data_IF_465451601897
#
_entry.id   IF_465451601897
#
_cell.length_a   1.000
_cell.length_b   1.000
_cell.length_c   1.000
_cell.angle_alpha   90.00
_cell.angle_beta   90.00
_cell.angle_gamma   90.00
#
_symmetry.space_group_name_H-M   'P 1'
#
loop_
_entity.id
_entity.type
_entity.pdbx_description
1 polymer ?
#
# COMPACT_ATOMS: atom_id res chain seq x y z
N UNK A 1 -49.69 37.94 -47.35
CA UNK A 1 -49.83 39.19 -47.81
C UNK A 1 -48.92 39.91 -46.64
N UNK A 2 -47.99 41.05 -46.93
CA UNK A 2 -47.08 40.85 -46.88
C UNK A 2 -46.25 40.57 -45.81
N UNK A 3 -44.50 40.51 -46.20
CA UNK A 3 -43.78 41.28 -46.61
C UNK A 3 -42.44 40.94 -46.67
N UNK A 4 -41.35 40.29 -47.30
CA UNK A 4 -40.28 41.02 -48.44
C UNK A 4 -38.93 40.94 -47.41
N UNK A 5 -37.84 40.85 -48.58
CA UNK A 5 -35.97 40.98 -48.35
C UNK A 5 -35.52 40.21 -47.14
N UNK A 6 -35.02 39.36 -46.75
CA UNK A 6 -33.57 38.73 -48.42
C UNK A 6 -32.57 39.56 -48.51
N UNK A 7 -31.02 39.13 -47.99
CA UNK A 7 -30.14 39.18 -48.89
C UNK A 7 -29.15 39.03 -47.51
N UNK A 8 -28.21 37.64 -47.99
CA UNK A 8 -26.74 37.44 -48.64
C UNK A 8 -25.67 38.20 -47.79
N UNK A 9 -24.92 37.25 -48.21
CA UNK A 9 -23.38 37.24 -48.07
C UNK A 9 -22.36 37.71 -47.96
N UNK A 10 -21.62 36.75 -47.40
CA UNK A 10 -20.40 36.42 -47.95
C UNK A 10 -18.97 37.42 -46.66
N UNK A 11 -18.02 37.02 -46.96
CA UNK A 11 -16.54 37.65 -46.71
C UNK A 11 -16.68 36.74 -44.91
N UNK A 12 -15.70 35.84 -44.90
CA UNK A 12 -14.44 35.27 -44.82
C UNK A 12 -13.89 35.31 -43.31
N UNK A 13 -13.28 34.35 -43.14
CA UNK A 13 -11.82 33.89 -43.02
C UNK A 13 -11.11 34.81 -41.11
N UNK A 14 -11.15 34.04 -40.20
CA UNK A 14 -10.09 34.24 -38.99
C UNK A 14 -10.91 33.28 -37.96
N UNK A 15 -10.40 32.60 -37.50
CA UNK A 15 -9.36 32.35 -36.92
C UNK A 15 -9.12 30.44 -36.69
N UNK A 16 -7.72 30.04 -37.47
CA UNK A 16 -7.33 28.55 -37.57
C UNK A 16 -6.63 28.72 -36.23
N UNK A 17 -6.66 28.61 -35.05
CA UNK A 17 -5.70 28.51 -33.48
C UNK A 17 -5.70 26.91 -33.25
N UNK A 18 -5.16 26.90 -32.97
CA UNK A 18 -4.21 24.69 -32.87
C UNK A 18 -4.44 25.05 -30.91
N UNK A 19 -5.20 23.85 -30.48
CA UNK A 19 -4.26 23.06 -29.61
C UNK A 19 -5.67 22.16 -29.34
N UNK A 20 -5.35 20.72 -30.17
CA UNK A 20 -4.00 19.91 -29.51
C UNK A 20 -3.52 19.75 -27.80
N UNK A 21 -4.87 19.22 -27.15
CA UNK A 21 -4.45 18.77 -25.70
C UNK A 21 -5.43 17.38 -26.01
N UNK A 22 -4.65 16.40 -26.43
CA UNK A 22 -5.23 14.79 -25.99
C UNK A 22 -6.36 14.40 -25.11
N UNK A 23 -7.00 13.13 -26.26
CA UNK A 23 -6.79 12.20 -26.01
C UNK A 23 -7.19 12.17 -24.34
N UNK A 24 -8.27 11.86 -23.85
CA UNK A 24 -8.52 10.92 -22.53
C UNK A 24 -7.32 9.87 -22.34
N UNK A 25 -5.96 9.84 -22.56
CA UNK A 25 -5.73 8.53 -22.36
C UNK A 25 -5.73 8.74 -20.27
N UNK A 26 -6.54 8.10 -19.74
CA UNK A 26 -6.81 7.70 -18.84
C UNK A 26 -5.52 6.96 -18.27
N UNK A 27 -4.57 7.55 -18.22
CA UNK A 27 -3.01 6.69 -17.53
C UNK A 27 -3.56 6.69 -16.00
N UNK A 28 -4.07 5.57 -16.03
CA UNK A 28 -4.16 4.63 -14.58
C UNK A 28 -2.91 4.53 -14.13
N UNK A 29 -2.34 5.35 -13.28
CA UNK A 29 -1.33 5.69 -12.52
C UNK A 29 -1.16 4.24 -11.85
N UNK A 30 -0.25 3.34 -11.81
CA UNK A 30 -0.73 1.89 -11.00
C UNK A 30 -0.33 2.84 -9.71
N UNK A 31 -1.14 2.24 -8.96
CA UNK A 31 -1.33 2.99 -7.84
C UNK A 31 -0.49 2.32 -6.63
N UNK A 32 0.76 1.26 -6.92
CA UNK A 32 1.65 0.78 -6.06
C UNK A 32 3.10 0.57 -6.44
N UNK A 33 3.59 1.49 -6.85
CA UNK A 33 5.15 1.34 -6.90
C UNK A 33 5.59 1.84 -5.09
N UNK A 34 4.84 0.91 -4.45
CA UNK A 34 5.69 0.84 -2.78
C UNK A 34 7.08 0.86 -2.64
N UNK A 35 7.32 1.80 -2.62
CA UNK A 35 9.19 2.27 -2.24
C UNK A 35 9.77 0.96 -1.73
N UNK A 36 10.61 0.28 -1.71
CA UNK A 36 11.60 -0.77 -1.37
C UNK A 36 12.05 0.27 0.30
N UNK A 37 11.60 -0.66 1.92
CA UNK A 37 11.84 -0.14 2.64
C UNK A 37 13.24 0.78 3.22
N UNK A 38 13.04 2.26 3.55
CA UNK A 38 14.51 2.96 3.96
C UNK A 38 15.47 1.72 4.35
N UNK A 39 16.39 2.01 4.62
CA UNK A 39 17.24 0.84 5.21
C UNK A 39 18.08 0.86 6.75
N UNK A 40 17.41 2.71 6.41
CA UNK A 40 17.98 3.37 7.95
C UNK A 40 16.45 3.23 8.72
N UNK A 41 15.42 2.55 8.45
CA UNK A 41 14.11 2.29 9.39
C UNK A 41 13.72 1.42 9.69
N UNK A 42 14.76 0.47 9.42
CA UNK A 42 15.40 -1.03 9.79
C UNK A 42 15.10 -1.34 11.22
N UNK A 43 14.44 -1.87 12.15
CA UNK A 43 14.42 -1.76 13.57
C UNK A 43 14.64 -3.33 13.70
N UNK A 44 14.24 -4.29 12.93
CA UNK A 44 14.62 -5.43 13.78
C UNK A 44 13.96 -6.29 12.54
N UNK A 45 14.77 -7.61 11.93
CA UNK A 45 14.21 -9.02 11.47
C UNK A 45 13.53 -9.88 11.68
N UNK A 46 12.30 -10.53 11.05
CA UNK A 46 11.86 -11.61 11.37
C UNK A 46 11.31 -12.94 10.06
N UNK A 47 11.53 -14.43 10.68
CA UNK A 47 11.59 -15.21 9.64
C UNK A 47 12.59 -14.70 8.40
N UNK A 48 12.52 -15.66 7.39
CA UNK A 48 13.22 -15.60 6.13
C UNK A 48 13.02 -13.94 5.40
N UNK A 49 13.58 -12.77 5.33
CA UNK A 49 13.45 -12.20 4.66
C UNK A 49 12.56 -11.35 4.87
N UNK A 50 12.22 -10.98 6.18
CA UNK A 50 11.24 -10.28 6.81
C UNK A 50 11.89 -9.08 7.52
N UNK A 51 11.94 -8.17 7.31
CA UNK A 51 11.89 -6.69 8.41
C UNK A 51 10.84 -5.87 9.05
N UNK A 52 11.44 -5.52 9.99
CA UNK A 52 9.94 -4.32 10.54
C UNK A 52 10.91 -2.93 10.89
N UNK A 53 9.91 -2.21 9.96
CA UNK A 53 10.78 -0.53 10.05
C UNK A 53 10.31 -0.09 11.00
N UNK A 54 10.77 0.81 11.64
CA UNK A 54 10.24 2.10 12.37
C UNK A 54 8.86 2.75 12.69
N UNK A 55 8.55 2.67 11.31
CA UNK A 55 7.49 3.55 10.62
C UNK A 55 6.01 2.25 11.27
N UNK A 56 6.33 1.11 11.71
CA UNK A 56 5.47 -0.24 12.15
C UNK A 56 5.12 -1.04 10.79
N UNK A 57 5.81 -0.57 9.72
CA UNK A 57 5.74 -1.69 8.50
C UNK A 57 6.56 -2.84 8.50
N UNK A 58 6.03 -4.04 8.18
CA UNK A 58 6.48 -5.43 7.93
C UNK A 58 6.41 -5.58 6.59
N UNK A 59 7.83 -5.93 6.06
CA UNK A 59 8.34 -5.85 4.60
C UNK A 59 8.58 -7.44 4.79
N UNK A 60 8.39 -8.19 3.54
CA UNK A 60 9.12 -9.30 2.93
C UNK A 60 9.87 -9.53 1.67
N UNK A 61 11.07 -9.54 1.73
CA UNK A 61 11.40 -9.68 0.52
C UNK A 61 11.10 -11.07 -0.26
N UNK A 62 10.51 -10.69 -1.55
CA UNK A 62 9.83 -11.99 -2.45
C UNK A 62 11.62 -12.32 -3.41
N UNK A 63 11.37 -14.07 -3.24
CA UNK A 63 12.84 -14.26 -3.78
C UNK A 63 12.51 -13.97 -5.53
N UNK A 64 11.11 -14.91 -5.74
CA UNK A 64 10.51 -15.04 -7.12
C UNK A 64 10.50 -13.56 -7.56
N UNK A 65 10.17 -12.71 -7.20
CA UNK A 65 10.21 -10.99 -7.79
C UNK A 65 11.49 -10.32 -7.78
N UNK A 66 12.62 -10.68 -6.86
CA UNK A 66 13.43 -10.30 -6.25
C UNK A 66 13.33 -8.44 -6.00
N UNK A 67 12.17 -8.54 -5.45
CA UNK A 67 11.52 -7.27 -4.69
C UNK A 67 10.66 -6.97 -3.29
N UNK A 68 10.61 -6.52 -2.56
CA UNK A 68 10.14 -6.03 -1.54
C UNK A 68 8.54 -5.70 -1.32
N UNK A 69 7.68 -6.24 -0.83
CA UNK A 69 6.17 -6.52 -0.35
C UNK A 69 6.12 -6.17 1.02
N UNK A 70 4.73 -5.39 1.27
CA UNK A 70 4.67 -5.31 2.89
C UNK A 70 4.18 -7.00 3.03
N UNK A 71 3.69 -7.13 3.92
CA UNK A 71 3.02 -8.41 4.41
C UNK A 71 1.57 -8.41 3.67
N UNK A 72 0.85 -7.09 4.08
CA UNK A 72 -0.29 -7.35 3.59
C UNK A 72 -0.33 -7.76 2.11
N UNK A 73 0.47 -6.99 1.33
CA UNK A 73 0.30 -7.08 -0.17
C UNK A 73 0.86 -8.96 -0.22
N UNK A 74 1.72 -9.04 0.00
CA UNK A 74 2.25 -10.52 -0.04
C UNK A 74 1.12 -11.87 0.47
N UNK A 75 0.17 -10.99 1.24
CA UNK A 75 -1.58 -11.80 1.64
C UNK A 75 -2.33 -11.59 0.33
N UNK A 76 -2.48 -10.23 -0.38
CA UNK A 76 -3.07 -10.10 -1.48
C UNK A 76 -2.22 -11.08 -2.52
N UNK A 77 -1.83 -10.95 -2.78
CA UNK A 77 -0.64 -11.42 -4.02
C UNK A 77 -1.28 -12.86 -4.29
N UNK A 78 -1.56 -13.47 -2.90
CA UNK A 78 -1.87 -15.41 -2.66
C UNK A 78 -3.25 -15.16 -2.42
N UNK A 79 -3.78 -14.24 -2.90
CA UNK A 79 -5.74 -14.28 -2.88
C UNK A 79 -6.24 -14.27 -1.60
N UNK A 80 -5.71 -14.01 -0.36
CA UNK A 80 -5.74 -13.71 1.14
C UNK A 80 -6.49 -12.45 1.29
N UNK A 81 -7.13 -11.71 1.85
CA UNK A 81 -7.58 -10.85 2.36
C UNK A 81 -7.22 -10.60 3.95
N UNK A 82 -5.90 -10.60 4.27
CA UNK A 82 -5.70 -10.11 5.98
C UNK A 82 -4.80 -9.59 5.70
N UNK A 83 -5.30 -9.00 7.06
CA UNK A 83 -4.85 -7.57 7.61
C UNK A 83 -3.84 -7.28 8.74
N UNK A 84 -2.83 -7.80 8.49
CA UNK A 84 -1.81 -8.05 9.90
C UNK A 84 -1.69 -6.26 10.69
N UNK A 85 -1.05 -5.30 9.61
CA UNK A 85 -1.14 -3.98 10.32
C UNK A 85 -2.53 -3.79 10.44
N UNK A 86 -2.54 -2.79 11.74
CA UNK A 86 -1.04 -2.47 12.54
C UNK A 86 -1.07 -3.46 13.55
N UNK A 87 0.08 -3.36 13.95
CA UNK A 87 0.81 -4.38 15.05
C UNK A 87 -0.22 -4.01 16.54
N UNK A 88 0.19 -4.74 17.25
CA UNK A 88 -0.95 -4.59 18.62
C UNK A 88 -0.30 -3.47 19.88
N UNK A 89 0.80 -3.42 19.56
CA UNK A 89 2.01 -2.32 20.16
C UNK A 89 2.88 -1.74 19.56
N UNK A 90 3.10 -0.39 20.18
CA UNK A 90 4.29 0.26 19.28
C UNK A 90 5.85 -0.41 18.98
N UNK A 91 6.26 0.03 17.89
CA UNK A 91 7.12 -0.83 17.32
C UNK A 91 8.53 -0.90 18.35
N UNK A 92 8.79 -0.04 19.70
CA UNK A 92 9.51 0.44 20.48
C UNK A 92 9.29 -0.86 21.59
N UNK A 93 7.93 -1.04 21.99
CA UNK A 93 7.67 -1.92 22.84
C UNK A 93 7.77 -3.73 22.40
N UNK A 94 8.57 -4.06 20.89
CA UNK A 94 9.09 -5.01 20.47
C UNK A 94 10.14 -5.07 21.00
N UNK A 95 10.30 -6.29 21.72
CA UNK A 95 11.45 -7.08 21.80
C UNK A 95 11.81 -8.15 20.70
N UNK A 96 10.58 -8.96 20.59
CA UNK A 96 11.40 -9.77 19.34
C UNK A 96 10.14 -10.09 18.75
N UNK A 97 10.13 -10.53 17.13
CA UNK A 97 9.49 -11.23 16.52
C UNK A 97 9.76 -12.30 15.71
N UNK A 98 9.72 -13.54 15.69
CA UNK A 98 9.63 -15.00 15.35
C UNK A 98 9.39 -14.84 13.88
N UNK A 99 7.98 -14.41 13.59
CA UNK A 99 7.11 -14.48 12.14
C UNK A 99 6.46 -13.07 12.29
N UNK A 100 5.77 -12.84 11.03
CA UNK A 100 4.80 -11.33 11.34
C UNK A 100 3.73 -11.49 11.86
N UNK A 101 3.26 -13.00 12.48
CA UNK A 101 1.91 -13.60 13.56
C UNK A 101 2.66 -13.80 15.16
N UNK A 102 3.80 -13.74 15.25
CA UNK A 102 4.02 -13.63 16.95
C UNK A 102 5.03 -12.47 17.27
N UNK A 103 4.72 -12.02 18.18
CA UNK A 103 5.98 -10.67 18.93
C UNK A 103 5.40 -10.98 20.14
N UNK A 104 6.87 -10.37 21.11
CA UNK A 104 6.91 -10.45 22.54
C UNK A 104 7.65 -9.10 23.11
N UNK A 105 6.87 -8.35 23.58
CA UNK A 105 7.02 -7.03 23.93
C UNK A 105 8.59 -7.30 25.32
N UNK A 106 8.97 -6.22 25.51
CA UNK A 106 10.07 -5.97 26.83
C UNK A 106 9.47 -6.40 27.60
N UNK A 107 8.15 -6.06 27.95
CA UNK A 107 7.51 -6.64 29.58
C UNK A 107 7.24 -7.91 29.64
N UNK A 108 7.49 -8.92 28.12
CA UNK A 108 7.63 -9.93 28.08
C UNK A 108 5.78 -10.72 27.80
N UNK A 109 5.05 -9.55 27.63
CA UNK A 109 3.58 -10.00 27.23
C UNK A 109 3.93 -10.36 25.51
N UNK A 110 3.26 -11.81 25.16
CA UNK A 110 3.17 -11.80 23.84
C UNK A 110 1.89 -11.90 23.33
N UNK A 111 1.82 -11.31 22.39
CA UNK A 111 0.69 -11.61 20.83
C UNK A 111 0.95 -12.52 20.05
N UNK A 112 -0.32 -12.89 19.59
CA UNK A 112 -0.02 -14.10 18.29
C UNK A 112 -1.62 -13.59 17.04
N UNK A 113 -1.19 -13.35 16.50
CA UNK A 113 -1.97 -13.24 15.14
C UNK A 113 -2.72 -14.51 14.47
N UNK A 114 -4.44 -14.29 15.05
CA UNK A 114 -5.19 -15.18 14.59
C UNK A 114 -5.98 -15.00 13.19
N UNK A 115 -5.61 -15.79 12.39
CA UNK A 115 -5.81 -15.86 10.70
C UNK A 115 -7.29 -16.41 10.56
N UNK A 116 -7.91 -16.43 11.67
CA UNK A 116 -9.28 -16.37 11.46
C UNK A 116 -10.06 -15.55 11.41
N UNK A 117 -9.93 -14.94 12.78
CA UNK A 117 -10.03 -13.84 12.95
C UNK A 117 -9.64 -12.49 12.74
N UNK A 118 -8.30 -12.64 11.68
CA UNK A 118 -8.25 -11.62 10.98
C UNK A 118 -7.48 -10.55 12.25
N UNK A 119 -6.82 -10.68 13.31
CA UNK A 119 -6.95 -10.39 14.62
C UNK A 119 -5.18 -10.80 15.78
N UNK A 120 -4.47 -9.53 15.71
CA UNK A 120 -3.75 -10.01 17.03
C UNK A 120 -4.54 -10.27 18.19
N UNK A 121 -4.42 -11.08 18.94
CA UNK A 121 -4.36 -11.34 20.40
C UNK A 121 -3.88 -11.67 21.46
N UNK A 122 -3.84 -10.96 22.51
CA UNK A 122 -3.25 -10.73 23.90
C UNK A 122 -2.85 -11.66 24.41
N UNK A 123 -2.01 -12.92 24.28
CA UNK A 123 -1.81 -14.59 24.92
C UNK A 123 -0.98 -14.55 26.23
N UNK A 124 -0.89 -12.99 26.59
CA UNK A 124 -0.34 -13.11 28.58
C UNK A 124 1.36 -13.43 28.19
N UNK A 125 1.49 -13.61 29.25
CA UNK A 125 2.89 -13.64 29.68
C UNK A 125 3.18 -15.30 29.87
N UNK A 126 4.19 -15.88 29.60
CA UNK A 126 4.40 -17.30 29.62
C UNK A 126 5.07 -17.09 31.34
N UNK A 127 3.65 -18.07 31.95
CA UNK A 127 3.68 -18.43 33.42
C UNK A 127 5.39 -18.59 33.59
N UNK A 128 6.36 -18.53 34.49
CA UNK A 128 7.54 -19.11 34.83
C UNK A 128 7.41 -20.14 35.85
#
# INVERSE_FOLDING_TARGET
>A
MRSIISRRHFWALAAIMIALVALGVFFSIPSDLQAAPDKNEVVLSFGPGGVLTRSGALWQYRLDTKDWVTIDQAFKDQGQDTHVLPLPVAVDEIRSMESFGFLVTQSGTCYLFDLEEDEWKNIGTPSS
#
